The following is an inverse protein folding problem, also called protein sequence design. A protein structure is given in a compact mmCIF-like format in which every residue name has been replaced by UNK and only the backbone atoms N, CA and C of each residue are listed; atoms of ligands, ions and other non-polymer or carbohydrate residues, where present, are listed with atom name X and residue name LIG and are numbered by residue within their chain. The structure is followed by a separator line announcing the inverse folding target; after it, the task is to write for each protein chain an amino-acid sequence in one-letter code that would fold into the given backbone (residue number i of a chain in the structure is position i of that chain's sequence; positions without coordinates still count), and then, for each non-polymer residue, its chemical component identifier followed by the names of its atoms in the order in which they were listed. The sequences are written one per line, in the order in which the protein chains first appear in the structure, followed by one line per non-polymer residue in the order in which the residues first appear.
data_IF_453348585928
#
_entry.id   IF_453348585928
#
_cell.length_a   1.000
_cell.length_b   1.000
_cell.length_c   1.000
_cell.angle_alpha   90.00
_cell.angle_beta   90.00
_cell.angle_gamma   90.00
#
_symmetry.space_group_name_H-M   'P 1'
#
loop_
_entity.id
_entity.type
_entity.pdbx_description
1 polymer ?
#
# COMPACT_ATOMS: atom_id res chain seq x y z
N UNK A 1 -21.56 26.99 32.37
CA UNK A 1 -21.46 26.75 30.86
C UNK A 1 -21.45 25.14 31.08
N UNK A 2 -22.21 24.65 30.49
CA UNK A 2 -22.06 23.00 30.59
C UNK A 2 -21.13 23.03 29.47
N UNK A 3 -20.15 22.22 29.20
CA UNK A 3 -19.14 22.08 28.91
C UNK A 3 -20.11 20.44 27.44
N UNK A 4 -20.12 20.75 26.40
CA UNK A 4 -20.70 20.09 25.67
C UNK A 4 -20.00 18.40 25.55
N UNK A 5 -20.61 17.61 25.72
CA UNK A 5 -19.87 16.02 25.59
C UNK A 5 -19.57 15.90 24.43
N UNK A 6 -18.54 15.82 23.58
CA UNK A 6 -18.00 15.87 22.50
C UNK A 6 -18.68 14.56 21.65
N UNK A 7 -19.74 14.84 21.49
CA UNK A 7 -20.22 13.68 20.62
C UNK A 7 -19.64 13.40 19.53
N UNK A 8 -18.91 12.25 19.44
CA UNK A 8 -18.00 11.39 18.21
C UNK A 8 -18.89 11.69 17.17
N UNK A 9 -19.00 12.91 15.76
CA UNK A 9 -19.63 12.83 14.86
C UNK A 9 -19.66 11.66 14.44
N UNK A 10 -20.88 10.69 14.13
CA UNK A 10 -20.76 9.64 12.73
C UNK A 10 -20.62 9.69 12.03
N UNK A 11 -19.44 8.85 11.59
CA UNK A 11 -19.02 8.81 10.08
C UNK A 11 -19.95 9.07 9.37
N UNK A 12 -19.49 10.49 8.12
CA UNK A 12 -20.51 10.06 7.08
C UNK A 12 -20.39 9.11 6.26
N UNK A 13 -21.48 8.78 5.52
CA UNK A 13 -21.50 7.64 4.39
C UNK A 13 -20.15 7.99 3.05
N UNK A 14 -19.43 6.64 3.05
CA UNK A 14 -18.90 6.86 1.49
C UNK A 14 -19.66 7.49 0.57
N UNK A 15 -18.86 8.38 -0.32
CA UNK A 15 -19.28 8.73 -1.47
C UNK A 15 -19.30 7.65 -2.83
N UNK A 16 -20.01 7.86 -3.41
CA UNK A 16 -19.92 7.29 -4.86
C UNK A 16 -18.92 8.33 -5.62
N UNK A 17 -17.98 7.94 -6.24
CA UNK A 17 -16.77 8.25 -6.83
C UNK A 17 -16.85 8.46 -8.44
N UNK A 18 -17.74 7.68 -8.91
CA UNK A 18 -17.85 7.45 -10.31
C UNK A 18 -19.42 7.19 -10.43
N UNK A 19 -20.25 7.75 -11.61
CA UNK A 19 -21.38 7.50 -11.74
C UNK A 19 -21.36 5.63 -12.33
N UNK A 20 -22.39 4.80 -12.13
CA UNK A 20 -22.13 3.45 -12.77
C UNK A 20 -22.28 3.76 -14.25
N UNK A 21 -22.62 4.69 -14.88
CA UNK A 21 -23.30 4.66 -16.45
C UNK A 21 -21.83 4.97 -17.17
N UNK A 22 -20.66 5.93 -16.45
CA UNK A 22 -19.67 6.15 -17.21
C UNK A 22 -18.24 5.33 -16.90
N UNK A 23 -18.90 3.86 -16.53
CA UNK A 23 -17.65 2.75 -16.39
C UNK A 23 -17.58 2.80 -17.57
N UNK A 24 -16.11 2.59 -18.39
CA UNK A 24 -15.99 2.14 -19.60
C UNK A 24 -16.24 0.90 -20.28
N UNK A 25 -16.94 0.15 -20.74
CA UNK A 25 -17.05 -0.80 -20.88
C UNK A 25 -16.33 -0.92 -22.77
N UNK A 26 -14.78 -0.20 -22.58
CA UNK A 26 -14.22 0.25 -24.15
C UNK A 26 -13.05 -0.83 -24.74
N UNK A 27 -13.18 -2.06 -25.21
CA UNK A 27 -12.13 -3.12 -25.91
C UNK A 27 -11.02 -2.13 -25.85
N UNK A 28 -9.66 -2.47 -24.81
CA UNK A 28 -8.48 -2.33 -25.35
C UNK A 28 -7.67 -1.75 -26.18
N UNK A 29 -7.59 -0.74 -26.13
CA UNK A 29 -7.40 0.42 -27.40
C UNK A 29 -6.19 -0.47 -28.67
N UNK A 30 -6.22 -0.80 -29.81
CA UNK A 30 -5.48 -1.42 -30.74
C UNK A 30 -4.55 -1.14 -30.92
N UNK A 31 -3.51 -2.00 -30.22
CA UNK A 31 -2.23 -2.14 -30.05
C UNK A 31 -1.70 -3.35 -30.82
N UNK A 32 -2.54 -4.20 -32.20
CA UNK A 32 -2.30 -5.46 -32.20
C UNK A 32 -2.97 -5.39 -33.43
N UNK A 33 -2.71 -6.82 -34.31
CA UNK A 33 -3.18 -7.03 -35.31
C UNK A 33 -4.46 -7.95 -34.91
N UNK A 34 -4.22 -9.19 -34.32
CA UNK A 34 -5.37 -10.43 -34.20
C UNK A 34 -5.33 -9.49 -32.28
N UNK A 35 -6.92 -9.47 -32.11
CA UNK A 35 -7.23 -9.72 -30.86
C UNK A 35 -7.62 -10.68 -30.17
N UNK A 36 -7.09 -10.82 -29.49
CA UNK A 36 -7.01 -12.70 -28.63
C UNK A 36 -8.24 -12.59 -27.15
N UNK A 37 -9.23 -12.93 -28.04
CA UNK A 37 -10.16 -13.14 -27.13
C UNK A 37 -9.92 -13.96 -25.84
N UNK A 38 -9.38 -15.12 -25.65
CA UNK A 38 -9.18 -15.83 -24.50
C UNK A 38 -8.07 -14.47 -23.83
N UNK A 39 -7.27 -14.25 -24.15
CA UNK A 39 -6.43 -13.07 -23.09
C UNK A 39 -7.01 -12.06 -22.93
N UNK A 40 -7.85 -11.44 -23.63
CA UNK A 40 -8.23 -10.04 -23.62
C UNK A 40 -7.43 -9.17 -24.28
N UNK A 41 -6.31 -9.26 -25.18
CA UNK A 41 -5.19 -8.65 -25.38
C UNK A 41 -5.30 -9.12 -26.80
N UNK A 42 -4.44 -7.31 -27.60
CA UNK A 42 -3.85 -7.27 -28.95
C UNK A 42 -2.73 -8.36 -29.26
N UNK A 43 -2.47 -9.08 -30.53
CA UNK A 43 -1.23 -9.73 -30.44
C UNK A 43 -0.95 -9.13 -32.01
N UNK A 44 0.68 -9.54 -32.45
CA UNK A 44 0.89 -9.01 -33.58
C UNK A 44 1.10 -7.84 -34.14
N UNK A 45 1.71 -6.51 -32.81
CA UNK A 45 1.64 -5.27 -33.11
C UNK A 45 3.17 -5.13 -33.22
N UNK A 46 4.02 -3.87 -32.96
CA UNK A 46 4.97 -3.59 -32.96
C UNK A 46 5.10 -3.37 -31.02
N UNK A 47 6.06 -4.08 -31.12
CA UNK A 47 6.66 -4.08 -28.96
C UNK A 47 7.28 -3.16 -28.88
N UNK A 48 5.71 -2.08 -28.67
CA UNK A 48 6.20 -1.00 -27.89
C UNK A 48 6.55 -0.90 -26.84
N UNK A 49 7.38 -0.45 -25.99
CA UNK A 49 8.26 -0.59 -24.40
C UNK A 49 6.70 -0.45 -23.53
N UNK A 50 6.50 -1.48 -23.17
CA UNK A 50 5.06 -1.58 -22.08
C UNK A 50 5.12 -0.55 -20.53
N UNK A 51 6.45 0.44 -20.83
CA UNK A 51 6.74 1.45 -19.73
C UNK A 51 6.10 2.49 -20.73
N UNK A 52 6.24 2.61 -21.92
CA UNK A 52 6.18 4.14 -22.65
C UNK A 52 4.50 4.13 -23.05
N UNK A 53 3.90 3.15 -22.79
CA UNK A 53 2.64 3.03 -22.83
C UNK A 53 1.50 2.78 -22.16
N UNK A 54 2.27 3.45 -21.36
CA UNK A 54 1.30 3.54 -20.09
C UNK A 54 0.22 4.82 -19.81
N UNK A 55 -0.99 5.03 -19.96
CA UNK A 55 -1.69 5.91 -19.45
C UNK A 55 -2.07 6.64 -18.08
N UNK A 56 -2.33 7.42 -17.78
CA UNK A 56 -3.15 8.36 -16.79
C UNK A 56 -3.82 7.39 -15.98
N UNK A 57 -3.74 7.60 -14.46
CA UNK A 57 -4.81 7.13 -14.36
C UNK A 57 -6.20 7.74 -14.50
N UNK A 58 -7.59 7.11 -14.55
CA UNK A 58 -8.80 7.98 -14.91
C UNK A 58 -9.62 8.83 -13.74
N UNK A 59 -9.18 7.95 -12.47
CA UNK A 59 -9.47 8.74 -11.43
C UNK A 59 -8.21 8.57 -10.38
N UNK A 60 -8.85 9.41 -8.90
CA UNK A 60 -7.62 9.85 -7.51
C UNK A 60 -9.03 9.87 -6.86
N UNK A 61 -8.60 9.04 -5.98
CA UNK A 61 -9.27 8.99 -4.40
C UNK A 61 -8.64 10.38 -3.83
N UNK A 62 -9.98 10.69 -3.10
CA UNK A 62 -9.78 12.12 -1.88
C UNK A 62 -10.38 11.42 -1.12
N UNK A 63 -9.55 11.01 -0.39
CA UNK A 63 -9.62 10.44 1.61
C UNK A 63 -10.51 11.15 2.23
N UNK A 64 -10.44 12.69 2.60
CA UNK A 64 -11.09 13.85 2.99
C UNK A 64 -12.56 13.98 2.08
N UNK A 65 -12.64 13.52 1.33
CA UNK A 65 -14.64 13.50 0.74
C UNK A 65 -14.81 12.14 0.24
N UNK A 66 -14.20 11.20 0.23
CA UNK A 66 -14.83 9.92 -0.47
C UNK A 66 -14.99 8.83 0.54
N UNK A 67 -13.99 8.74 1.82
CA UNK A 67 -13.75 8.11 2.98
C UNK A 67 -15.55 8.26 3.35
N UNK A 68 -15.70 7.11 4.41
CA UNK A 68 -17.21 7.13 4.73
C UNK A 68 -17.52 5.64 5.23
N UNK A 69 -18.44 5.14 6.03
CA UNK A 69 -18.78 3.75 6.48
C UNK A 69 -19.70 3.55 5.44
N UNK A 70 -19.81 2.27 4.89
CA UNK A 70 -20.13 1.68 3.91
C UNK A 70 -20.69 0.54 4.53
N UNK A 71 -21.06 -0.71 3.88
CA UNK A 71 -21.86 -2.13 4.12
C UNK A 71 -20.58 -2.96 4.64
N UNK A 72 -19.93 -3.05 4.56
CA UNK A 72 -18.29 -3.48 5.03
C UNK A 72 -17.70 -3.35 6.58
N UNK A 73 -18.25 -2.27 6.98
CA UNK A 73 -18.13 -1.58 8.31
C UNK A 73 -18.83 -2.69 9.18
N UNK A 74 -20.44 -3.04 9.04
CA UNK A 74 -20.52 -3.86 9.93
C UNK A 74 -20.30 -4.97 9.96
N UNK A 75 -19.07 -5.92 8.79
CA UNK A 75 -18.79 -7.36 8.69
C UNK A 75 -17.87 -7.30 9.19
N UNK A 76 -17.13 -7.97 10.56
CA UNK A 76 -15.76 -7.73 11.50
C UNK A 76 -14.93 -9.04 9.72
N UNK A 77 -13.99 -8.72 9.46
CA UNK A 77 -12.93 -9.58 8.48
C UNK A 77 -12.62 -8.65 7.37
N UNK A 78 -13.68 -7.54 7.12
CA UNK A 78 -13.83 -6.72 5.67
C UNK A 78 -12.52 -6.74 5.45
N UNK A 79 -12.08 -6.56 3.87
CA UNK A 79 -11.00 -6.41 2.95
C UNK A 79 -11.89 -4.65 2.73
N UNK A 80 -10.48 -4.03 2.06
CA UNK A 80 -10.52 -2.94 1.77
C UNK A 80 -10.97 -2.94 0.29
N UNK A 81 -11.79 -1.67 -0.20
CA UNK A 81 -11.84 -1.69 -2.17
C UNK A 81 -10.36 -1.10 -2.43
N UNK A 82 -10.62 -2.13 -3.74
CA UNK A 82 -9.42 -2.20 -4.62
C UNK A 82 -9.81 -0.46 -5.45
N UNK A 83 -11.10 -0.54 -5.91
CA UNK A 83 -11.79 0.75 -6.54
C UNK A 83 -11.77 1.68 -6.17
N UNK A 84 -11.86 1.87 -4.80
CA UNK A 84 -11.88 2.82 -3.61
C UNK A 84 -10.48 3.74 -3.91
N UNK A 85 -9.32 3.00 -3.24
CA UNK A 85 -8.10 3.24 -3.61
C UNK A 85 -7.95 4.00 -4.73
N UNK A 86 -8.27 3.21 -5.96
CA UNK A 86 -8.29 4.18 -7.27
C UNK A 86 -8.95 4.90 -7.73
N UNK A 87 -9.79 5.49 -6.82
CA UNK A 87 -11.09 6.83 -7.01
C UNK A 87 -12.00 6.14 -8.37
N UNK A 88 -12.69 4.57 -8.26
CA UNK A 88 -13.04 4.71 -9.12
C UNK A 88 -14.35 3.59 -8.34
N UNK A 89 -14.29 3.79 -7.60
CA UNK A 89 -15.85 3.03 -7.13
C UNK A 89 -17.10 3.67 -7.12
N UNK A 90 -17.82 2.86 -7.82
CA UNK A 90 -19.76 3.44 -7.47
C UNK A 90 -20.28 3.02 -6.68
N UNK A 91 -19.76 2.48 -5.98
CA UNK A 91 -21.24 1.90 -4.94
C UNK A 91 -21.44 2.91 -3.75
N UNK A 92 -19.94 3.75 -3.38
CA UNK A 92 -20.22 4.34 -1.98
C UNK A 92 -20.38 3.31 -0.82
N UNK A 93 -21.44 4.44 0.06
CA UNK A 93 -21.99 3.99 1.10
C UNK A 93 -22.44 2.23 1.15
N UNK A 94 -23.01 1.62 -0.34
CA UNK A 94 -23.42 0.30 -0.31
C UNK A 94 -22.16 -0.63 -1.33
N UNK A 95 -21.09 0.02 -0.65
CA UNK A 95 -19.73 -1.33 -1.07
C UNK A 95 -19.97 -2.35 0.13
N UNK A 96 -19.60 -3.37 -0.18
CA UNK A 96 -19.51 -4.79 0.63
C UNK A 96 -17.91 -4.45 1.06
N UNK A 97 -16.62 -3.50 0.29
CA UNK A 97 -15.86 -3.16 0.84
C UNK A 97 -15.40 -2.14 1.49
N UNK A 98 -14.34 -2.04 2.53
CA UNK A 98 -14.00 -1.01 3.43
C UNK A 98 -13.83 0.39 2.58
N UNK A 99 -14.31 1.50 2.89
CA UNK A 99 -13.89 3.11 2.31
C UNK A 99 -13.03 4.06 3.39
N UNK A 100 -11.85 3.34 3.90
CA UNK A 100 -10.98 4.01 4.58
C UNK A 100 -9.82 3.73 4.92
N UNK A 101 -8.78 4.36 5.03
CA UNK A 101 -7.51 4.07 5.43
C UNK A 101 -7.26 2.43 6.56
N UNK A 102 -6.48 1.84 5.74
CA UNK A 102 -5.71 0.60 7.47
C UNK A 102 -5.33 1.56 8.42
N UNK A 103 -5.76 1.10 9.48
CA UNK A 103 -5.44 1.04 10.92
C UNK A 103 -4.63 0.09 11.25
N UNK A 104 -3.77 0.15 12.22
CA UNK A 104 -3.42 -0.65 13.15
C UNK A 104 -4.56 -1.67 13.73
N UNK A 105 -5.69 -1.95 13.95
CA UNK A 105 -6.32 -2.64 14.28
C UNK A 105 -6.91 -3.66 13.22
N UNK A 106 -6.56 -2.88 11.67
CA UNK A 106 -6.81 -4.06 10.67
C UNK A 106 -5.67 -5.11 10.50
N UNK A 107 -5.95 -6.03 10.95
CA UNK A 107 -4.90 -7.22 10.97
C UNK A 107 -5.20 -8.35 10.10
N UNK A 108 -4.51 -8.36 8.69
CA UNK A 108 -4.81 -9.69 7.55
C UNK A 108 -3.78 -10.63 7.61
N UNK A 109 -4.14 -11.93 7.26
CA UNK A 109 -3.77 -13.11 7.28
C UNK A 109 -2.23 -12.54 6.17
N UNK A 110 -1.10 -12.71 6.38
CA UNK A 110 0.15 -12.45 5.49
C UNK A 110 0.23 -13.21 4.19
N UNK A 111 -0.88 -14.27 3.80
CA UNK A 111 -1.05 -14.61 2.48
C UNK A 111 -1.84 -13.81 1.59
N UNK A 112 -2.45 -12.81 2.28
CA UNK A 112 -3.64 -12.14 1.43
C UNK A 112 -3.12 -10.59 1.59
N UNK A 113 -3.43 -9.77 1.03
CA UNK A 113 -2.90 -8.22 0.34
C UNK A 113 -4.20 -7.58 1.53
N UNK A 114 -4.47 -6.46 1.87
CA UNK A 114 -5.34 -5.52 2.57
C UNK A 114 -6.67 -5.47 1.50
N UNK A 115 -6.99 -5.32 0.21
CA UNK A 115 -7.69 -6.11 -0.71
C UNK A 115 -8.37 -7.31 -0.70
N UNK A 116 -8.07 -8.16 -0.01
CA UNK A 116 -8.32 -9.53 -0.60
C UNK A 116 -7.55 -9.78 -1.38
N UNK A 117 -7.00 -10.25 -1.88
CA UNK A 117 -5.92 -10.54 -3.21
C UNK A 117 -5.01 -11.54 -2.37
N UNK A 118 -4.84 -12.65 -3.31
CA UNK A 118 -3.44 -13.34 -3.13
C UNK A 118 -2.14 -13.10 -3.10
N UNK A 119 -1.19 -12.91 -2.21
CA UNK A 119 0.18 -12.93 -2.17
C UNK A 119 0.86 -13.92 -2.91
N UNK A 120 2.01 -13.71 -4.04
CA UNK A 120 2.60 -14.91 -3.87
C UNK A 120 3.46 -15.54 -3.44
N UNK A 121 4.48 -16.51 -4.29
CA UNK A 121 5.88 -17.01 -3.19
C UNK A 121 6.65 -16.22 -3.33
N UNK A 122 6.80 -15.26 -4.45
CA UNK A 122 7.84 -14.44 -5.02
C UNK A 122 7.03 -13.27 -6.11
N UNK A 123 8.33 -12.33 -6.01
CA UNK A 123 7.82 -11.35 -6.46
C UNK A 123 8.28 -11.57 -8.22
N UNK A 124 7.40 -10.50 -8.76
CA UNK A 124 7.40 -10.45 -10.33
C UNK A 124 8.62 -9.73 -10.80
N UNK A 125 9.19 -10.46 -11.65
CA UNK A 125 10.78 -9.57 -12.34
C UNK A 125 10.13 -7.98 -12.16
N UNK A 126 9.19 -7.55 -12.84
CA UNK A 126 8.86 -5.99 -12.72
C UNK A 126 8.63 -5.79 -11.39
N UNK A 127 8.72 -6.19 -10.07
CA UNK A 127 8.50 -5.63 -9.06
C UNK A 127 6.87 -5.28 -8.86
N UNK A 128 6.10 -5.96 -9.75
CA UNK A 128 4.65 -4.83 -9.56
C UNK A 128 3.65 -6.05 -9.09
N UNK A 129 2.73 -5.67 -8.97
CA UNK A 129 1.24 -6.91 -8.46
C UNK A 129 1.18 -6.73 -7.12
N UNK A 130 0.56 -7.74 -6.33
CA UNK A 130 0.32 -7.77 -5.11
C UNK A 130 1.36 -7.91 -4.25
N UNK A 131 2.86 -8.19 -3.91
CA UNK A 131 3.68 -9.12 -3.89
C UNK A 131 4.20 -10.51 -3.25
N UNK A 132 5.16 -10.47 -2.48
CA UNK A 132 5.28 -11.80 -1.74
C UNK A 132 5.15 -11.93 -0.70
N UNK A 133 4.90 -12.78 -0.23
CA UNK A 133 3.96 -13.64 1.22
C UNK A 133 5.32 -14.01 2.31
N UNK A 134 6.45 -14.29 1.25
CA UNK A 134 8.06 -14.39 2.43
C UNK A 134 8.61 -13.49 2.86
N UNK A 135 8.45 -12.34 2.18
CA UNK A 135 8.50 -11.09 2.52
C UNK A 135 7.84 -9.90 3.01
N UNK A 136 7.98 -9.36 4.11
CA UNK A 136 7.47 -8.39 4.84
C UNK A 136 8.00 -6.97 4.09
N UNK A 137 7.13 -6.75 3.23
CA UNK A 137 7.95 -5.63 2.29
C UNK A 137 6.68 -4.13 2.83
N UNK A 138 7.30 -3.14 3.61
CA UNK A 138 6.47 -2.09 3.62
C UNK A 138 7.15 -0.84 3.01
N UNK A 139 7.64 -1.00 2.04
CA UNK A 139 8.52 0.09 1.02
C UNK A 139 8.23 0.13 0.07
N UNK A 140 7.90 1.17 -0.79
CA UNK A 140 7.38 1.16 -2.10
C UNK A 140 8.40 2.34 -2.94
N UNK A 141 8.31 1.66 -4.42
CA UNK A 141 9.80 2.44 -4.97
C UNK A 141 8.49 3.52 -5.78
N UNK A 142 9.04 4.58 -6.41
CA UNK A 142 8.23 5.64 -6.66
C UNK A 142 8.87 5.90 -8.21
N UNK A 143 9.04 5.77 -9.38
CA UNK A 143 10.03 6.18 -10.36
C UNK A 143 9.01 7.84 -11.01
N UNK A 144 10.16 7.48 -12.01
CA UNK A 144 9.67 9.33 -13.27
C UNK A 144 8.62 10.33 -12.45
N UNK A 145 9.30 10.54 -11.56
CA UNK A 145 8.63 11.70 -10.25
C UNK A 145 9.70 13.06 -11.48
N UNK A 146 8.83 14.27 -12.02
CA UNK A 146 9.22 15.20 -12.09
C UNK A 146 10.61 16.04 -11.29
N UNK A 147 11.53 15.97 -11.62
CA UNK A 147 12.93 16.43 -10.82
C UNK A 147 12.44 18.05 -10.50
N UNK A 148 12.15 18.70 -9.37
CA UNK A 148 12.19 20.17 -8.88
C UNK A 148 12.93 19.71 -7.67
N UNK A 149 13.19 21.23 -7.15
CA UNK A 149 14.11 21.44 -5.97
C UNK A 149 13.12 21.67 -4.50
N UNK A 150 11.41 21.11 -4.96
CA UNK A 150 10.63 20.94 -3.88
C UNK A 150 10.28 19.07 -3.65
N UNK A 151 10.57 18.87 -4.58
CA UNK A 151 10.05 17.21 -4.98
C UNK A 151 10.16 16.38 -3.77
N UNK A 152 11.21 16.44 -2.68
CA UNK A 152 10.94 15.67 -1.19
C UNK A 152 8.93 16.49 -0.78
N UNK A 153 8.76 17.89 -0.61
CA UNK A 153 8.00 18.36 -0.03
C UNK A 153 6.79 17.52 -0.75
N UNK A 154 6.60 17.54 -2.10
CA UNK A 154 5.71 17.25 -2.89
C UNK A 154 5.59 15.40 -2.53
N UNK A 155 6.54 14.94 -2.63
CA UNK A 155 6.09 13.31 -2.30
C UNK A 155 5.76 13.12 -0.62
N UNK A 156 6.23 14.07 0.17
CA UNK A 156 5.72 13.53 0.91
C UNK A 156 4.03 13.89 1.61
N UNK A 157 3.99 15.24 0.62
CA UNK A 157 2.54 16.20 1.24
C UNK A 157 1.50 14.80 0.73
N UNK A 158 1.74 14.43 -0.83
CA UNK A 158 0.90 13.51 -1.12
C UNK A 158 0.94 11.88 -0.97
N UNK A 159 2.34 11.51 -0.49
CA UNK A 159 2.00 10.09 0.23
C UNK A 159 1.77 10.02 1.70
N UNK A 160 1.71 11.15 2.24
CA UNK A 160 1.41 11.19 4.21
C UNK A 160 0.28 10.93 4.33
N UNK A 161 -1.11 11.52 3.38
CA UNK A 161 -1.96 11.16 2.66
C UNK A 161 -2.99 9.66 3.17
N UNK A 162 -1.76 8.61 2.36
CA UNK A 162 -2.47 7.38 2.96
C UNK A 162 -2.34 6.59 3.59
N UNK A 163 -1.29 7.22 4.61
CA UNK A 163 -0.97 6.49 5.99
C UNK A 163 0.35 7.06 6.44
N UNK A 164 0.87 6.35 7.66
CA UNK A 164 2.03 7.01 8.78
C UNK A 164 3.08 6.29 7.97
N UNK A 165 3.68 7.34 7.55
CA UNK A 165 5.20 6.99 6.96
C UNK A 165 6.53 7.03 8.21
N UNK A 166 7.56 5.86 7.91
CA UNK A 166 8.30 5.92 8.67
C UNK A 166 9.61 6.95 7.76
N UNK A 167 9.75 6.73 6.87
CA UNK A 167 10.66 7.33 6.07
C UNK A 167 10.68 7.25 4.63
N UNK A 168 10.80 8.46 3.94
CA UNK A 168 11.17 8.97 2.86
C UNK A 168 12.44 8.87 2.42
N UNK A 169 12.25 8.85 1.48
CA UNK A 169 14.22 8.91 0.82
C UNK A 169 13.91 9.28 -0.69
N UNK A 170 14.12 10.24 -1.18
CA UNK A 170 13.88 10.83 -2.98
C UNK A 170 15.52 10.99 -3.30
N UNK A 171 15.63 10.09 -4.29
CA UNK A 171 17.09 10.44 -5.21
C UNK A 171 16.82 11.46 -6.64
N UNK A 172 16.56 12.94 -6.18
CA UNK A 172 16.55 14.38 -6.77
C UNK A 172 16.72 13.97 -8.74
N UNK A 173 18.50 13.03 -8.49
CA UNK A 173 18.87 13.22 -9.68
C UNK A 173 18.46 12.16 -10.61
N UNK A 174 17.98 11.51 -9.96
CA UNK A 174 17.26 10.31 -10.61
C UNK A 174 15.60 10.47 -10.84
N UNK A 175 15.08 11.26 -10.25
CA UNK A 175 13.20 11.03 -9.77
C UNK A 175 13.00 10.10 -9.21
N UNK A 176 13.30 9.29 -8.28
CA UNK A 176 13.32 8.43 -7.71
C UNK A 176 13.10 8.69 -6.19
N UNK A 177 11.97 7.62 -5.58
CA UNK A 177 11.58 7.86 -4.55
C UNK A 177 11.27 6.49 -3.64
N UNK A 178 11.74 6.92 -2.34
CA UNK A 178 11.56 5.26 -1.46
C UNK A 178 10.85 5.53 -0.36
N UNK A 179 9.60 5.28 -0.69
CA UNK A 179 8.90 5.26 0.99
C UNK A 179 8.36 4.33 1.53
N UNK A 180 8.81 4.23 2.93
CA UNK A 180 8.56 2.93 4.05
C UNK A 180 7.46 3.66 4.82
N UNK A 181 6.57 2.57 4.77
CA UNK A 181 5.29 2.89 5.58
C UNK A 181 5.31 2.30 7.25
N UNK A 182 4.74 2.60 8.37
CA UNK A 182 5.01 2.09 9.41
C UNK A 182 3.97 0.58 9.22
N UNK A 183 2.80 0.67 8.75
CA UNK A 183 2.13 -0.25 8.36
C UNK A 183 2.18 -1.26 7.05
N UNK A 184 2.23 -2.57 6.93
CA UNK A 184 2.38 -2.95 5.75
C UNK A 184 1.54 -2.81 4.64
N UNK A 185 -0.35 -3.00 5.26
CA UNK A 185 -1.63 -2.56 4.63
C UNK A 185 -1.24 -1.17 4.03
N UNK A 186 -0.87 -0.52 5.01
CA UNK A 186 -0.82 1.29 3.95
C UNK A 186 0.12 1.33 2.83
N UNK A 187 1.35 0.37 2.77
CA UNK A 187 1.87 0.34 1.77
C UNK A 187 1.24 -0.36 0.53
N UNK A 188 0.80 -1.17 0.49
CA UNK A 188 0.04 -2.10 -0.18
C UNK A 188 -1.37 -1.13 -0.84
N UNK A 189 -2.51 -0.38 0.38
CA UNK A 189 -2.96 0.72 -0.07
C UNK A 189 -2.39 1.62 -0.92
N UNK A 190 -1.49 2.49 -0.83
CA UNK A 190 -0.53 3.62 -1.45
C UNK A 190 -0.12 3.36 -2.51
N UNK A 191 0.21 1.81 -2.61
CA UNK A 191 1.12 1.33 -4.09
C UNK A 191 -0.08 1.90 -5.00
N UNK A 192 -1.48 0.84 -4.82
CA UNK A 192 -2.80 1.06 -5.71
C UNK A 192 -3.43 2.58 -6.12
N UNK A 193 -3.43 2.89 -5.09
CA UNK A 193 -4.00 4.72 -5.15
C UNK A 193 -2.96 5.05 -5.92
N UNK A 194 -1.58 5.32 -5.80
CA UNK A 194 -0.50 6.52 -6.61
C UNK A 194 -0.16 5.35 -8.23
N UNK A 195 -0.59 4.48 -8.39
CA UNK A 195 -0.24 3.95 -9.28
C UNK A 195 -1.35 4.82 -10.64
N UNK A 196 0.28 5.26 -11.57
CA UNK A 196 -0.33 5.86 -12.82
C UNK A 196 -1.29 7.59 -12.54
N UNK A 197 -0.61 8.06 -10.82
CA UNK A 197 -0.95 8.70 -10.90
C UNK A 197 0.19 10.02 -11.30
N UNK A 198 -0.08 11.38 -11.24
CA UNK A 198 0.18 12.63 -11.04
C UNK A 198 0.81 12.91 -10.02
N UNK A 199 1.57 13.68 -9.55
CA UNK A 199 1.84 14.62 -8.42
C UNK A 199 1.36 15.93 -9.05
N UNK A 200 2.21 16.83 -8.74
CA UNK A 200 1.80 18.41 -8.80
C UNK A 200 2.79 18.71 -10.35
N UNK A 201 3.12 18.12 -11.16
CA UNK A 201 3.45 18.20 -12.49
C UNK A 201 2.21 17.11 -13.43
N UNK A 202 2.43 16.76 -14.47
CA UNK A 202 1.92 16.22 -15.57
C UNK A 202 2.31 14.49 -15.90
N UNK A 203 3.25 14.41 -14.75
CA UNK A 203 4.24 12.98 -14.81
C UNK A 203 3.14 11.52 -14.88
N UNK A 204 3.40 10.78 -15.41
CA UNK A 204 2.66 9.45 -14.94
C UNK A 204 3.49 8.46 -14.05
N UNK A 205 3.42 8.18 -12.82
CA UNK A 205 4.16 8.05 -11.76
C UNK A 205 4.45 6.17 -11.98
N UNK A 206 5.27 5.60 -11.94
CA UNK A 206 5.62 4.11 -12.12
C UNK A 206 5.81 3.99 -10.19
N UNK A 207 4.91 2.91 -9.90
CA UNK A 207 4.85 2.47 -8.62
C UNK A 207 5.33 1.01 -8.21
N UNK A 208 6.25 0.72 -7.61
CA UNK A 208 6.26 -0.69 -7.74
C UNK A 208 6.42 -1.28 -6.17
N UNK A 209 6.63 -2.11 -5.90
CA UNK A 209 7.53 -2.69 -4.80
C UNK A 209 8.74 -2.77 -4.76
N UNK A 210 9.35 -2.17 -3.71
CA UNK A 210 11.13 -2.08 -3.26
C UNK A 210 12.15 -2.92 -3.44
N UNK A 211 12.99 -3.30 -3.72
CA UNK A 211 13.94 -3.99 -3.68
C UNK A 211 14.75 -3.74 -2.30
N UNK A 212 15.31 -4.76 -1.98
CA UNK A 212 16.72 -4.76 -0.83
C UNK A 212 17.64 -3.37 -0.74
N UNK A 213 17.52 -2.47 -0.48
CA UNK A 213 18.34 -1.31 -0.18
C UNK A 213 19.82 -2.04 -0.18
N UNK A 214 20.98 -1.38 -1.17
CA UNK A 214 22.04 -2.38 -1.44
C UNK A 214 23.01 -1.75 -0.30
N UNK A 215 22.56 -0.73 0.91
CA UNK A 215 23.37 -0.37 1.30
C UNK A 215 23.47 -1.41 2.96
N UNK A 216 24.87 -1.37 3.49
CA UNK A 216 24.98 -2.68 3.99
C UNK A 216 24.13 -2.07 5.34
N UNK A 217 24.95 -1.02 5.93
CA UNK A 217 24.00 -0.02 7.06
C UNK A 217 22.46 0.02 7.48
N UNK A 218 21.58 0.11 5.97
CA UNK A 218 20.25 0.10 5.86
C UNK A 218 19.90 -1.30 6.17
N UNK A 219 20.51 -2.40 5.73
CA UNK A 219 19.89 -3.39 5.49
C UNK A 219 20.15 -4.07 7.27
N UNK A 220 21.15 -3.64 7.82
CA UNK A 220 21.40 -4.08 8.95
C UNK A 220 20.56 -3.59 10.19
N UNK A 221 20.11 -2.17 9.89
CA UNK A 221 18.99 -1.83 10.38
C UNK A 221 17.41 -2.30 10.22
N UNK A 222 17.23 -2.76 8.89
CA UNK A 222 16.15 -3.75 8.70
C UNK A 222 15.99 -4.71 9.34
N UNK A 223 17.16 -5.23 9.58
CA UNK A 223 17.51 -6.72 10.29
C UNK A 223 17.75 -6.14 12.08
N UNK A 224 17.82 -5.69 12.16
CA UNK A 224 17.62 -5.23 14.11
C UNK A 224 16.12 -4.60 14.34
N UNK A 225 15.45 -4.27 12.96
CA UNK A 225 13.79 -3.68 13.71
C UNK A 225 12.95 -5.01 13.31
N UNK A 226 13.56 -5.76 12.23
CA UNK A 226 12.83 -7.25 12.20
C UNK A 226 13.08 -8.40 13.29
N UNK A 227 14.39 -8.08 13.77
CA UNK A 227 14.49 -9.05 15.28
C UNK A 227 13.99 -8.39 16.31
N UNK A 228 13.88 -6.90 16.63
CA UNK A 228 13.16 -6.57 17.48
C UNK A 228 11.62 -6.64 17.54
N UNK A 229 10.97 -6.35 16.53
CA UNK A 229 9.65 -6.60 16.41
C UNK A 229 9.54 -8.84 16.47
N UNK A 230 10.48 -9.22 15.77
CA UNK A 230 9.99 -10.67 16.51
C UNK A 230 10.24 -11.15 18.02
N UNK A 231 11.22 -10.47 18.47
CA UNK A 231 11.38 -10.63 20.28
C UNK A 231 9.73 -9.69 20.89
N UNK A 232 9.69 -9.09 20.44
CA UNK A 232 8.37 -8.44 21.29
C UNK A 232 7.26 -9.54 20.78
N UNK A 233 6.98 -10.10 19.36
CA UNK A 233 6.16 -10.94 19.37
C UNK A 233 6.59 -12.34 20.36
N UNK A 234 7.64 -12.69 20.26
CA UNK A 234 7.86 -13.68 21.17
C UNK A 234 7.45 -13.56 22.59
N UNK A 235 7.92 -12.16 23.27
CA UNK A 235 7.71 -11.86 24.43
C UNK A 235 6.39 -12.21 24.69
N UNK A 236 5.67 -11.85 24.08
CA UNK A 236 3.57 -11.60 24.18
C UNK A 236 3.26 -13.26 24.00
N UNK A 237 3.75 -14.09 23.21
CA UNK A 237 3.76 -15.24 23.35
C UNK A 237 4.41 -15.86 24.75
N UNK A 238 5.02 -15.76 24.96
CA UNK A 238 5.85 -16.16 26.68
C UNK A 238 5.24 -16.17 27.56
N UNK A 239 4.92 -17.10 28.95
CA UNK A 239 4.56 -17.42 30.04
C UNK A 239 4.55 -16.54 30.83
N UNK A 240 4.00 -15.82 32.28
CA UNK A 240 4.27 -14.45 32.82
C UNK A 240 5.22 -14.92 33.63
N UNK A 241 5.40 -16.37 34.07
CA UNK A 241 6.40 -16.53 35.01
C UNK A 241 7.80 -16.43 34.35
N UNK A 242 7.83 -16.72 33.00
CA UNK A 242 8.81 -16.92 32.20
C UNK A 242 9.68 -15.33 32.27
N UNK A 243 8.59 -14.61 32.26
CA UNK A 243 8.63 -13.10 31.59
C UNK A 243 9.44 -12.38 32.88
N UNK A 244 8.62 -12.85 34.26
CA UNK A 244 9.09 -12.29 35.60
C UNK A 244 10.49 -13.41 36.05
N UNK A 245 10.85 -14.14 35.76
CA UNK A 245 12.34 -14.61 35.84
C UNK A 245 13.24 -13.68 34.68
N UNK A 246 12.79 -13.21 33.17
CA UNK A 246 13.89 -12.64 32.23
C UNK A 246 13.78 -11.25 33.01
N UNK A 247 12.89 -11.08 33.78
CA UNK A 247 12.73 -9.67 34.11
C UNK A 247 13.70 -9.36 35.44
N UNK A 248 13.63 -10.47 36.10
CA UNK A 248 14.48 -10.98 37.37
C UNK A 248 16.27 -10.99 37.12
N UNK A 249 16.11 -11.19 35.64
CA UNK A 249 17.73 -11.05 35.74
C UNK A 249 17.97 -12.88 36.11
N UNK A 250 16.86 -13.70 36.45
CA UNK A 250 17.61 -15.39 36.81
C UNK A 250 17.72 -16.32 35.62
N UNK A 251 17.57 -15.77 34.05
CA UNK A 251 17.89 -16.44 33.28
C UNK A 251 19.08 -15.90 32.44
N UNK A 252 20.66 -16.37 33.20
CA UNK A 252 21.42 -15.91 32.18
C UNK A 252 21.53 -16.59 31.36
N UNK A 253 21.84 -16.44 29.75
CA UNK A 253 22.26 -17.19 28.85
C UNK A 253 23.64 -18.02 29.11
N UNK A 254 23.36 -19.35 28.98
CA UNK A 254 24.19 -20.74 28.82
C UNK A 254 25.41 -19.91 28.16
N UNK A 255 26.21 -19.73 28.94
CA UNK A 255 27.67 -19.69 28.00
C UNK A 255 28.27 -20.60 27.06
N UNK A 256 28.09 -20.22 25.61
CA UNK A 256 28.45 -20.97 24.52
C UNK A 256 29.62 -21.88 24.95
N UNK A 257 29.44 -22.93 25.23
CA UNK A 257 31.11 -23.81 25.74
C UNK A 257 31.75 -23.82 24.42
N UNK A 258 33.04 -23.36 24.00
CA UNK A 258 34.03 -23.32 22.88
C UNK A 258 34.10 -24.55 22.18
#
# INVERSE_FOLDING_TARGET
VKKDKNKKKRARPARPQVDPSQVPERPPPQTGTVFNIWYNKWSGGDREDKYISQTKAEGRCNIAKDAGYTKADNIPGSYFCLFFARGLCPNGKNCNYLHRLPTITDIFNPNVDCFGRDKRSDYRDDMGGVGSFMRQNRTIYVGRITVSDDIEEVVARHFAEWGDIERIRVLNSRGVGFITYVNEANAQFAKEAMAHQSLDHNEILNVRWATVDPNPLAKAREQRKLEEQAAEAVRRMLPPDFLEQLNAGALQPAKKRK
#
